data_IF_536127458126
#
_entry.id   IF_536127458126
#
_cell.length_a   1.000
_cell.length_b   1.000
_cell.length_c   1.000
_cell.angle_alpha   90.00
_cell.angle_beta   90.00
_cell.angle_gamma   90.00
#
_symmetry.space_group_name_H-M   'P 1'
#
loop_
_entity.id
_entity.type
_entity.pdbx_description
1 polymer ?
2 non-polymer ?
3 water ?
#
# COMPACT_ATOMS: atom_id res chain seq x y z
N UNK A 11 -15.99 -13.65 -10.83
CA UNK A 11 -16.77 -12.80 -9.93
C UNK A 11 -17.93 -12.20 -10.73
N UNK A 12 -19.14 -12.67 -10.46
CA UNK A 12 -20.31 -12.26 -11.23
C UNK A 12 -21.19 -11.24 -10.53
N UNK A 13 -20.98 -10.99 -9.23
CA UNK A 13 -21.78 -9.97 -8.54
C UNK A 13 -20.89 -9.15 -7.60
N UNK A 14 -21.46 -8.05 -7.10
CA UNK A 14 -20.77 -7.26 -6.10
C UNK A 14 -20.58 -8.05 -4.81
N UNK A 15 -21.55 -8.88 -4.43
CA UNK A 15 -21.32 -9.70 -3.23
C UNK A 15 -20.08 -10.58 -3.39
N UNK A 16 -19.89 -11.17 -4.59
CA UNK A 16 -18.71 -12.00 -4.83
C UNK A 16 -17.43 -11.19 -4.68
N UNK A 17 -17.40 -9.97 -5.19
CA UNK A 17 -16.21 -9.14 -4.99
C UNK A 17 -16.00 -8.89 -3.51
N UNK A 18 -17.09 -8.63 -2.78
CA UNK A 18 -16.99 -8.36 -1.35
C UNK A 18 -16.41 -9.55 -0.63
N UNK A 19 -16.93 -10.75 -0.90
CA UNK A 19 -16.47 -11.94 -0.19
C UNK A 19 -15.03 -12.29 -0.58
N UNK A 20 -14.67 -12.08 -1.84
CA UNK A 20 -13.29 -12.34 -2.25
C UNK A 20 -12.33 -11.40 -1.53
N UNK A 21 -12.64 -10.10 -1.50
CA UNK A 21 -11.74 -9.18 -0.82
C UNK A 21 -11.73 -9.43 0.69
N UNK A 22 -12.86 -9.81 1.25
CA UNK A 22 -12.90 -10.04 2.69
C UNK A 22 -12.04 -11.25 3.06
N UNK A 23 -12.09 -12.29 2.22
CA UNK A 23 -11.22 -13.44 2.47
C UNK A 23 -9.75 -13.07 2.28
N UNK A 24 -9.45 -12.26 1.26
CA UNK A 24 -8.09 -11.76 1.08
C UNK A 24 -7.60 -10.99 2.32
N UNK A 25 -8.40 -10.05 2.81
CA UNK A 25 -7.99 -9.29 3.98
C UNK A 25 -7.85 -10.18 5.19
N UNK A 26 -8.74 -11.16 5.33
CA UNK A 26 -8.63 -12.09 6.45
C UNK A 26 -7.29 -12.79 6.43
N UNK A 27 -6.93 -13.34 5.28
CA UNK A 27 -5.66 -14.01 5.16
C UNK A 27 -4.53 -13.04 5.48
N UNK A 28 -4.65 -11.79 5.03
CA UNK A 28 -3.59 -10.81 5.27
C UNK A 28 -3.39 -10.59 6.75
N UNK A 29 -4.48 -10.41 7.47
CA UNK A 29 -4.44 -10.18 8.91
C UNK A 29 -3.79 -11.37 9.61
N UNK A 30 -4.14 -12.58 9.18
CA UNK A 30 -3.54 -13.80 9.74
C UNK A 30 -2.03 -13.81 9.55
N UNK A 31 -1.57 -13.49 8.35
CA UNK A 31 -0.12 -13.46 8.10
C UNK A 31 0.57 -12.37 8.91
N UNK A 32 -0.09 -11.24 9.08
CA UNK A 32 0.47 -10.17 9.88
C UNK A 32 0.66 -10.58 11.33
N UNK A 33 -0.17 -11.50 11.84
CA UNK A 33 0.03 -11.92 13.22
C UNK A 33 1.44 -12.48 13.42
N UNK A 34 1.94 -13.31 12.48
CA UNK A 34 3.33 -13.82 12.57
C UNK A 34 4.33 -12.73 12.26
N UNK A 35 4.11 -12.00 11.16
CA UNK A 35 5.11 -11.05 10.72
C UNK A 35 5.37 -9.94 11.73
N UNK A 36 4.31 -9.41 12.35
CA UNK A 36 4.53 -8.28 13.24
C UNK A 36 5.37 -8.69 14.46
N UNK A 37 5.17 -9.91 14.97
CA UNK A 37 6.02 -10.38 16.05
C UNK A 37 7.47 -10.52 15.62
N UNK A 38 7.71 -11.07 14.43
CA UNK A 38 9.11 -11.19 14.03
C UNK A 38 9.76 -9.81 13.91
N UNK A 39 9.00 -8.84 13.39
CA UNK A 39 9.54 -7.51 13.19
C UNK A 39 9.81 -6.80 14.52
N UNK A 40 8.90 -6.95 15.48
CA UNK A 40 9.18 -6.47 16.84
C UNK A 40 10.50 -7.04 17.33
N UNK A 41 10.73 -8.34 17.11
CA UNK A 41 12.00 -8.92 17.53
C UNK A 41 13.18 -8.20 16.86
N UNK A 42 13.05 -7.89 15.57
CA UNK A 42 14.19 -7.39 14.79
C UNK A 42 14.50 -5.90 14.98
N UNK A 43 13.55 -5.11 15.51
CA UNK A 43 13.76 -3.67 15.57
C UNK A 43 14.82 -3.29 16.60
N UNK A 44 15.57 -2.24 16.28
CA UNK A 44 16.59 -1.74 17.17
C UNK A 44 16.01 -0.88 18.30
N UNK A 45 15.13 0.04 17.94
CA UNK A 45 14.53 0.96 18.89
C UNK A 45 13.51 0.23 19.76
N UNK A 46 13.49 0.57 21.04
CA UNK A 46 12.43 0.00 21.89
C UNK A 46 11.09 0.62 21.56
N UNK A 47 11.10 1.86 21.08
CA UNK A 47 9.86 2.46 20.63
C UNK A 47 9.28 1.75 19.41
N UNK A 48 10.13 1.40 18.44
CA UNK A 48 9.64 0.69 17.26
C UNK A 48 9.15 -0.71 17.62
N UNK A 49 9.88 -1.42 18.48
CA UNK A 49 9.40 -2.75 18.86
C UNK A 49 8.05 -2.67 19.60
N UNK A 50 7.90 -1.70 20.51
CA UNK A 50 6.62 -1.54 21.18
C UNK A 50 5.52 -1.17 20.20
N UNK A 51 5.83 -0.33 19.20
CA UNK A 51 4.82 -0.01 18.19
C UNK A 51 4.34 -1.25 17.44
N UNK A 52 5.28 -2.11 17.03
CA UNK A 52 4.94 -3.36 16.35
C UNK A 52 4.11 -4.29 17.24
N UNK A 53 4.47 -4.43 18.54
CA UNK A 53 3.71 -5.34 19.41
C UNK A 53 2.29 -4.83 19.66
N UNK A 54 2.14 -3.54 19.97
CA UNK A 54 0.80 -3.00 20.17
C UNK A 54 -0.03 -3.16 18.92
N UNK A 55 0.59 -2.96 17.75
CA UNK A 55 -0.21 -3.18 16.55
C UNK A 55 -0.53 -4.66 16.31
N UNK A 56 0.32 -5.56 16.78
CA UNK A 56 -0.04 -6.97 16.74
C UNK A 56 -1.32 -7.25 17.54
N UNK A 57 -1.42 -6.65 18.71
CA UNK A 57 -2.63 -6.78 19.53
C UNK A 57 -3.86 -6.23 18.78
N UNK A 58 -3.71 -5.07 18.14
CA UNK A 58 -4.80 -4.51 17.36
C UNK A 58 -5.18 -5.42 16.18
N UNK A 59 -4.19 -6.04 15.54
CA UNK A 59 -4.47 -6.92 14.42
C UNK A 59 -5.32 -8.09 14.85
N UNK A 60 -5.01 -8.63 16.03
CA UNK A 60 -5.79 -9.76 16.56
C UNK A 60 -7.22 -9.29 16.76
N UNK A 61 -7.40 -8.08 17.27
CA UNK A 61 -8.75 -7.53 17.41
C UNK A 61 -9.48 -7.44 16.08
N UNK A 62 -8.76 -7.07 15.00
CA UNK A 62 -9.36 -6.92 13.68
C UNK A 62 -9.74 -8.28 13.09
N UNK A 63 -8.93 -9.29 13.34
CA UNK A 63 -9.33 -10.63 13.00
C UNK A 63 -10.65 -10.95 13.68
N UNK A 64 -10.74 -10.64 14.97
CA UNK A 64 -11.98 -10.89 15.71
C UNK A 64 -13.16 -10.16 15.05
N UNK A 65 -12.95 -8.92 14.59
CA UNK A 65 -14.05 -8.20 13.99
C UNK A 65 -14.56 -8.91 12.74
N UNK A 66 -13.65 -9.35 11.88
CA UNK A 66 -14.10 -10.04 10.68
C UNK A 66 -14.81 -11.32 11.05
N UNK A 67 -14.32 -12.01 12.07
CA UNK A 67 -14.95 -13.25 12.54
C UNK A 67 -16.38 -13.01 13.01
N UNK A 68 -16.60 -11.90 13.73
CA UNK A 68 -17.94 -11.55 14.19
C UNK A 68 -18.84 -11.24 13.00
N UNK A 69 -18.32 -10.53 12.00
CA UNK A 69 -19.11 -10.28 10.81
C UNK A 69 -19.55 -11.60 10.18
N UNK A 70 -18.61 -12.54 10.07
CA UNK A 70 -18.90 -13.83 9.45
C UNK A 70 -19.94 -14.58 10.26
N UNK A 71 -19.80 -14.59 11.60
CA UNK A 71 -20.77 -15.28 12.44
C UNK A 71 -22.14 -14.62 12.35
N UNK A 72 -22.17 -13.33 12.02
CA UNK A 72 -23.42 -12.59 11.97
C UNK A 72 -24.13 -12.64 10.62
N UNK A 73 -23.42 -12.77 9.51
CA UNK A 73 -24.09 -12.69 8.22
C UNK A 73 -24.65 -14.05 7.76
N UNK A 74 -23.87 -15.10 7.92
CA UNK A 74 -24.34 -16.48 7.76
C UNK A 74 -24.59 -16.93 6.33
N UNK A 75 -24.73 -15.99 5.39
CA UNK A 75 -24.50 -16.31 3.99
C UNK A 75 -23.04 -16.12 3.62
N UNK A 76 -22.39 -15.15 4.28
CA UNK A 76 -20.97 -14.82 4.02
C UNK A 76 -20.12 -16.01 4.44
N UNK A 77 -19.16 -16.41 3.61
CA UNK A 77 -18.30 -17.54 3.86
C UNK A 77 -16.88 -17.19 3.43
N UNK A 78 -15.96 -17.15 4.38
CA UNK A 78 -14.55 -16.95 4.08
C UNK A 78 -14.04 -18.15 3.29
N UNK A 79 -13.57 -17.92 2.07
CA UNK A 79 -12.86 -18.94 1.31
C UNK A 79 -11.42 -18.99 1.81
N UNK A 80 -10.94 -20.19 2.14
CA UNK A 80 -9.54 -20.34 2.57
C UNK A 80 -8.63 -20.01 1.40
N UNK A 81 -7.92 -18.88 1.47
CA UNK A 81 -7.01 -18.47 0.40
C UNK A 81 -5.80 -17.77 1.00
N UNK A 82 -4.76 -17.58 0.18
CA UNK A 82 -3.57 -16.83 0.58
C UNK A 82 -3.54 -15.46 -0.10
N UNK A 83 -3.31 -14.41 0.68
CA UNK A 83 -3.07 -13.09 0.14
C UNK A 83 -1.61 -13.03 -0.30
N UNK A 84 -1.37 -13.10 -1.61
CA UNK A 84 0.02 -13.11 -2.09
C UNK A 84 0.67 -11.73 -1.95
N UNK A 85 -0.12 -10.66 -2.14
CA UNK A 85 0.43 -9.32 -1.97
C UNK A 85 1.00 -9.15 -0.57
N UNK A 86 0.21 -9.51 0.43
CA UNK A 86 0.69 -9.29 1.79
C UNK A 86 1.89 -10.18 2.07
N UNK A 87 1.87 -11.41 1.58
CA UNK A 87 3.01 -12.30 1.74
C UNK A 87 4.28 -11.67 1.15
N UNK A 88 4.18 -11.07 -0.03
CA UNK A 88 5.32 -10.34 -0.57
C UNK A 88 5.76 -9.17 0.33
N UNK A 89 4.81 -8.40 0.88
CA UNK A 89 5.24 -7.24 1.67
C UNK A 89 5.92 -7.68 2.98
N UNK A 90 5.41 -8.75 3.58
CA UNK A 90 6.04 -9.27 4.80
C UNK A 90 7.42 -9.77 4.49
N UNK A 91 7.55 -10.52 3.39
CA UNK A 91 8.85 -11.11 3.04
C UNK A 91 9.86 -10.00 2.79
N UNK A 92 9.43 -8.87 2.25
CA UNK A 92 10.36 -7.75 2.06
C UNK A 92 10.80 -7.12 3.39
N UNK A 93 9.89 -6.96 4.35
CA UNK A 93 10.33 -6.55 5.69
C UNK A 93 11.37 -7.52 6.26
N UNK A 94 11.13 -8.83 6.14
CA UNK A 94 12.12 -9.81 6.63
C UNK A 94 13.45 -9.68 5.88
N UNK A 95 13.40 -9.39 4.58
CA UNK A 95 14.64 -9.19 3.83
C UNK A 95 15.39 -7.95 4.30
N UNK A 96 14.69 -6.91 4.73
CA UNK A 96 15.39 -5.77 5.36
C UNK A 96 16.17 -6.26 6.56
N UNK A 97 15.53 -7.08 7.40
CA UNK A 97 16.23 -7.54 8.59
C UNK A 97 17.52 -8.24 8.21
N UNK A 98 17.48 -9.05 7.16
CA UNK A 98 18.70 -9.80 6.84
C UNK A 98 19.73 -8.94 6.09
N UNK A 99 19.33 -7.80 5.54
CA UNK A 99 20.25 -6.94 4.79
C UNK A 99 20.87 -5.83 5.62
N UNK A 100 20.67 -5.83 6.94
CA UNK A 100 21.06 -4.69 7.76
C UNK A 100 21.61 -5.14 9.11
N UNK A 101 22.45 -4.30 9.70
CA UNK A 101 22.78 -4.38 11.11
C UNK A 101 21.59 -3.91 11.96
N UNK A 102 21.63 -4.23 13.25
CA UNK A 102 20.54 -3.91 14.17
C UNK A 102 20.73 -2.49 14.68
N UNK A 103 20.45 -1.51 13.81
CA UNK A 103 20.65 -0.10 14.13
C UNK A 103 19.54 0.73 13.47
N UNK A 104 19.77 2.04 13.37
CA UNK A 104 18.77 2.96 12.82
C UNK A 104 18.54 2.80 11.31
N UNK A 105 19.52 2.26 10.58
CA UNK A 105 19.31 1.94 9.17
C UNK A 105 18.24 0.88 9.03
N UNK A 106 18.37 -0.19 9.82
CA UNK A 106 17.33 -1.21 9.76
C UNK A 106 15.99 -0.60 10.12
N UNK A 107 15.95 0.22 11.17
CA UNK A 107 14.67 0.79 11.62
C UNK A 107 14.06 1.71 10.55
N UNK A 108 14.88 2.48 9.83
CA UNK A 108 14.31 3.28 8.74
C UNK A 108 13.67 2.39 7.69
N UNK A 109 14.39 1.34 7.26
CA UNK A 109 13.84 0.50 6.18
C UNK A 109 12.69 -0.36 6.65
N UNK A 110 12.73 -0.79 7.90
CA UNK A 110 11.67 -1.60 8.47
C UNK A 110 10.41 -0.78 8.64
N UNK A 111 10.53 0.46 9.10
CA UNK A 111 9.35 1.32 9.17
C UNK A 111 8.75 1.49 7.77
N UNK A 112 9.61 1.68 6.77
CA UNK A 112 9.09 1.84 5.40
C UNK A 112 8.27 0.64 5.00
N UNK A 113 8.81 -0.57 5.25
CA UNK A 113 8.12 -1.79 4.85
C UNK A 113 6.81 -1.92 5.60
N UNK A 114 6.82 -1.55 6.88
CA UNK A 114 5.58 -1.63 7.65
C UNK A 114 4.54 -0.64 7.16
N UNK A 115 4.97 0.53 6.67
CA UNK A 115 3.98 1.47 6.12
C UNK A 115 3.39 0.95 4.82
N UNK A 116 4.20 0.25 4.02
CA UNK A 116 3.64 -0.39 2.83
C UNK A 116 2.57 -1.43 3.22
N UNK A 117 2.83 -2.24 4.25
CA UNK A 117 1.80 -3.18 4.72
C UNK A 117 0.54 -2.43 5.16
N UNK A 118 0.71 -1.41 6.00
CA UNK A 118 -0.44 -0.68 6.49
C UNK A 118 -1.25 -0.09 5.35
N UNK A 119 -0.59 0.44 4.33
CA UNK A 119 -1.36 1.10 3.27
C UNK A 119 -2.05 0.08 2.35
N UNK A 120 -1.47 -1.10 2.16
CA UNK A 120 -2.27 -2.16 1.53
C UNK A 120 -3.59 -2.32 2.28
N UNK A 121 -3.52 -2.31 3.61
CA UNK A 121 -4.73 -2.53 4.40
C UNK A 121 -5.67 -1.33 4.38
N UNK A 122 -5.13 -0.12 4.40
CA UNK A 122 -5.96 1.08 4.31
C UNK A 122 -6.80 1.04 3.04
N UNK A 123 -6.15 0.76 1.90
CA UNK A 123 -6.91 0.60 0.65
C UNK A 123 -7.94 -0.53 0.74
N UNK A 124 -7.52 -1.69 1.25
CA UNK A 124 -8.44 -2.82 1.28
C UNK A 124 -9.69 -2.49 2.11
N UNK A 125 -9.49 -1.95 3.30
CA UNK A 125 -10.62 -1.64 4.18
C UNK A 125 -11.44 -0.47 3.68
N UNK A 126 -10.84 0.48 2.96
CA UNK A 126 -11.64 1.51 2.30
C UNK A 126 -12.60 0.90 1.29
N UNK A 127 -12.09 -0.05 0.51
CA UNK A 127 -12.97 -0.71 -0.45
C UNK A 127 -14.05 -1.50 0.26
N UNK A 128 -13.67 -2.24 1.31
CA UNK A 128 -14.62 -3.09 2.03
C UNK A 128 -15.72 -2.25 2.68
N UNK A 129 -15.36 -1.07 3.22
CA UNK A 129 -16.41 -0.19 3.74
C UNK A 129 -17.33 0.25 2.61
N UNK A 130 -16.77 0.81 1.53
CA UNK A 130 -17.62 1.30 0.46
C UNK A 130 -18.62 0.23 0.06
N UNK A 131 -18.13 -1.00 -0.10
CA UNK A 131 -18.97 -2.06 -0.65
C UNK A 131 -19.98 -2.57 0.37
N UNK A 132 -19.57 -2.71 1.65
CA UNK A 132 -20.50 -3.15 2.68
C UNK A 132 -21.68 -2.18 2.82
N UNK A 133 -21.43 -0.88 2.65
CA UNK A 133 -22.54 0.07 2.68
C UNK A 133 -23.53 -0.24 1.55
N UNK A 134 -23.02 -0.63 0.38
CA UNK A 134 -23.93 -0.94 -0.72
C UNK A 134 -24.72 -2.22 -0.45
N UNK A 135 -24.08 -3.24 0.13
CA UNK A 135 -24.78 -4.51 0.30
C UNK A 135 -25.71 -4.57 1.51
N UNK A 136 -25.76 -3.55 2.35
CA UNK A 136 -26.69 -3.59 3.46
C UNK A 136 -26.22 -4.28 4.71
N UNK A 137 -24.90 -4.48 4.86
CA UNK A 137 -24.34 -5.03 6.11
C UNK A 137 -23.89 -3.85 6.96
N UNK A 138 -24.86 -3.15 7.56
CA UNK A 138 -24.55 -1.92 8.28
C UNK A 138 -23.59 -2.17 9.45
N UNK A 139 -23.88 -3.21 10.24
CA UNK A 139 -23.01 -3.56 11.37
C UNK A 139 -21.60 -3.88 10.88
N UNK A 140 -21.52 -4.62 9.76
CA UNK A 140 -20.25 -4.96 9.17
C UNK A 140 -19.51 -3.72 8.67
N UNK A 141 -20.21 -2.83 7.99
CA UNK A 141 -19.58 -1.59 7.53
C UNK A 141 -18.99 -0.81 8.70
N UNK A 142 -19.71 -0.74 9.83
CA UNK A 142 -19.23 -0.02 11.01
C UNK A 142 -17.99 -0.70 11.62
N UNK A 143 -18.02 -2.04 11.76
CA UNK A 143 -16.82 -2.73 12.25
C UNK A 143 -15.63 -2.53 11.30
N UNK A 144 -15.86 -2.62 9.99
CA UNK A 144 -14.75 -2.45 9.05
C UNK A 144 -14.19 -1.05 9.11
N UNK A 145 -15.06 -0.04 9.30
CA UNK A 145 -14.59 1.34 9.46
C UNK A 145 -13.77 1.51 10.73
N UNK A 146 -14.14 0.83 11.81
CA UNK A 146 -13.28 0.81 13.00
C UNK A 146 -11.88 0.29 12.63
N UNK A 147 -11.82 -0.83 11.89
CA UNK A 147 -10.49 -1.31 11.50
C UNK A 147 -9.75 -0.30 10.63
N UNK A 148 -10.47 0.32 9.69
CA UNK A 148 -9.84 1.28 8.80
C UNK A 148 -9.15 2.37 9.58
N UNK A 149 -9.87 2.94 10.54
CA UNK A 149 -9.30 4.02 11.33
C UNK A 149 -8.09 3.53 12.13
N UNK A 150 -8.14 2.30 12.66
CA UNK A 150 -6.95 1.77 13.35
C UNK A 150 -5.75 1.71 12.40
N UNK A 151 -5.93 1.15 11.20
CA UNK A 151 -4.82 1.05 10.26
C UNK A 151 -4.27 2.43 9.92
N UNK A 152 -5.14 3.40 9.70
CA UNK A 152 -4.73 4.76 9.43
C UNK A 152 -3.89 5.32 10.57
N UNK A 153 -4.38 5.15 11.79
CA UNK A 153 -3.65 5.65 12.96
C UNK A 153 -2.30 4.97 13.09
N UNK A 154 -2.27 3.67 12.89
CA UNK A 154 -0.98 2.97 12.90
C UNK A 154 -0.03 3.60 11.88
N UNK A 155 -0.54 3.93 10.69
CA UNK A 155 0.34 4.55 9.70
C UNK A 155 0.90 5.87 10.20
N UNK A 156 0.06 6.71 10.84
CA UNK A 156 0.56 7.98 11.36
C UNK A 156 1.62 7.77 12.44
N UNK A 157 1.38 6.81 13.34
CA UNK A 157 2.37 6.50 14.37
C UNK A 157 3.70 6.06 13.76
N UNK A 158 3.64 5.30 12.66
CA UNK A 158 4.88 4.89 11.99
C UNK A 158 5.58 6.09 11.36
N UNK A 159 4.83 7.04 10.79
CA UNK A 159 5.50 8.22 10.23
C UNK A 159 6.21 8.99 11.33
N UNK A 160 5.57 9.11 12.50
CA UNK A 160 6.22 9.78 13.63
C UNK A 160 7.52 9.06 14.01
N UNK A 161 7.48 7.73 14.08
CA UNK A 161 8.69 7.00 14.46
C UNK A 161 9.76 7.13 13.37
N UNK A 162 9.35 7.15 12.11
CA UNK A 162 10.28 7.37 11.01
C UNK A 162 10.99 8.70 11.14
N UNK A 163 10.26 9.74 11.57
CA UNK A 163 10.84 11.08 11.69
C UNK A 163 11.75 11.14 12.91
N UNK A 164 11.36 10.46 14.00
CA UNK A 164 12.18 10.38 15.22
C UNK A 164 13.36 9.41 15.14
N UNK A 165 13.43 8.62 14.07
CA UNK A 165 14.50 7.63 13.90
C UNK A 165 15.88 8.28 13.88
N UNK A 166 15.97 9.49 13.34
CA UNK A 166 17.23 10.20 13.19
C UNK A 166 17.16 11.49 13.99
N UNK A 167 18.14 11.71 14.86
CA UNK A 167 18.17 12.86 15.75
C UNK A 167 19.49 13.62 15.61
N UNK A 168 19.82 14.03 14.38
CA UNK A 168 21.10 14.73 14.17
C UNK A 168 21.03 16.22 14.55
N UNK A 169 20.27 17.02 13.81
CA UNK A 169 20.33 18.49 14.02
C UNK A 169 19.33 19.00 15.10
N UNK B 10 22.19 -4.83 0.30
CA UNK B 10 22.94 -4.62 1.55
C UNK B 10 22.98 -3.12 1.85
N UNK B 11 22.14 -2.69 2.79
CA UNK B 11 21.95 -1.28 3.12
C UNK B 11 22.69 -0.91 4.40
N UNK B 12 23.73 -0.10 4.23
CA UNK B 12 24.62 0.28 5.32
C UNK B 12 24.44 1.72 5.78
N UNK B 13 23.73 2.54 5.02
CA UNK B 13 23.51 3.93 5.41
C UNK B 13 22.07 4.29 5.15
N UNK B 14 21.63 5.43 5.71
CA UNK B 14 20.31 5.94 5.38
C UNK B 14 20.24 6.28 3.90
N UNK B 15 21.35 6.79 3.36
CA UNK B 15 21.46 7.06 1.91
C UNK B 15 21.26 5.77 1.09
N UNK B 16 21.84 4.65 1.55
CA UNK B 16 21.62 3.40 0.84
C UNK B 16 20.13 3.10 0.81
N UNK B 17 19.46 3.33 1.92
CA UNK B 17 18.05 3.02 1.99
C UNK B 17 17.28 3.93 1.07
N UNK B 18 17.63 5.21 1.08
CA UNK B 18 16.89 6.13 0.24
C UNK B 18 17.05 5.75 -1.22
N UNK B 19 18.29 5.49 -1.64
CA UNK B 19 18.46 5.23 -3.07
C UNK B 19 17.79 3.93 -3.46
N UNK B 20 17.86 2.92 -2.59
CA UNK B 20 17.18 1.67 -2.92
C UNK B 20 15.68 1.92 -3.08
N UNK B 21 15.07 2.66 -2.15
CA UNK B 21 13.62 2.90 -2.23
C UNK B 21 13.23 3.76 -3.42
N UNK B 22 14.09 4.73 -3.74
CA UNK B 22 13.81 5.58 -4.87
C UNK B 22 13.87 4.80 -6.18
N UNK B 23 14.85 3.88 -6.32
CA UNK B 23 14.92 3.03 -7.50
C UNK B 23 13.73 2.07 -7.56
N UNK B 24 13.31 1.55 -6.40
CA UNK B 24 12.11 0.72 -6.31
C UNK B 24 10.91 1.45 -6.88
N UNK B 25 10.70 2.69 -6.39
CA UNK B 25 9.59 3.51 -6.85
C UNK B 25 9.74 3.87 -8.33
N UNK B 26 10.96 4.14 -8.76
CA UNK B 26 11.16 4.47 -10.18
C UNK B 26 10.64 3.32 -11.05
N UNK B 27 11.03 2.08 -10.69
CA UNK B 27 10.55 0.93 -11.45
C UNK B 27 9.04 0.80 -11.36
N UNK B 28 8.47 1.10 -10.18
CA UNK B 28 7.02 1.03 -10.01
C UNK B 28 6.35 1.98 -10.98
N UNK B 29 6.89 3.19 -11.10
CA UNK B 29 6.32 4.17 -12.02
C UNK B 29 6.42 3.71 -13.47
N UNK B 30 7.60 3.25 -13.87
CA UNK B 30 7.79 2.75 -15.22
C UNK B 30 6.80 1.63 -15.54
N UNK B 31 6.57 0.75 -14.59
CA UNK B 31 5.62 -0.33 -14.84
C UNK B 31 4.22 0.22 -15.02
N UNK B 32 3.86 1.22 -14.20
CA UNK B 32 2.51 1.77 -14.23
C UNK B 32 2.20 2.42 -15.54
N UNK B 33 3.21 2.96 -16.23
CA UNK B 33 2.94 3.56 -17.53
C UNK B 33 2.31 2.53 -18.48
N UNK B 34 2.82 1.29 -18.48
CA UNK B 34 2.22 0.24 -19.29
C UNK B 34 0.88 -0.22 -18.70
N UNK B 35 0.83 -0.44 -17.39
CA UNK B 35 -0.36 -1.04 -16.79
C UNK B 35 -1.63 -0.18 -16.91
N UNK B 36 -1.51 1.12 -16.63
CA UNK B 36 -2.72 1.95 -16.62
C UNK B 36 -3.40 1.99 -17.98
N UNK B 37 -2.64 1.91 -19.09
CA UNK B 37 -3.26 1.91 -20.40
C UNK B 37 -4.20 0.70 -20.56
N UNK B 38 -3.74 -0.47 -20.12
CA UNK B 38 -4.59 -1.65 -20.19
C UNK B 38 -5.84 -1.47 -19.33
N UNK B 39 -5.67 -0.91 -18.14
CA UNK B 39 -6.82 -0.81 -17.26
C UNK B 39 -7.86 0.17 -17.79
N UNK B 40 -7.41 1.31 -18.34
CA UNK B 40 -8.35 2.20 -19.01
C UNK B 40 -9.08 1.47 -20.13
N UNK B 41 -8.36 0.69 -20.94
CA UNK B 41 -9.04 -0.06 -21.98
C UNK B 41 -10.10 -0.98 -21.38
N UNK B 42 -9.76 -1.64 -20.26
CA UNK B 42 -10.61 -2.72 -19.78
C UNK B 42 -11.85 -2.23 -19.05
N UNK B 43 -11.86 -0.97 -18.60
CA UNK B 43 -12.97 -0.47 -17.79
C UNK B 43 -14.25 -0.26 -18.60
N UNK B 44 -15.39 -0.49 -17.94
CA UNK B 44 -16.72 -0.33 -18.57
C UNK B 44 -17.07 1.17 -18.64
N UNK B 45 -17.02 1.90 -17.52
CA UNK B 45 -17.35 3.31 -17.54
C UNK B 45 -16.23 4.11 -18.22
N UNK B 46 -16.60 5.02 -19.12
CA UNK B 46 -15.63 5.99 -19.62
C UNK B 46 -15.15 6.94 -18.57
N UNK B 47 -15.87 7.09 -17.44
CA UNK B 47 -15.34 7.94 -16.36
C UNK B 47 -14.08 7.31 -15.77
N UNK B 48 -14.14 6.01 -15.50
CA UNK B 48 -13.00 5.28 -14.96
C UNK B 48 -11.86 5.21 -15.98
N UNK B 49 -12.21 5.01 -17.25
CA UNK B 49 -11.20 5.01 -18.30
C UNK B 49 -10.50 6.37 -18.39
N UNK B 50 -11.28 7.45 -18.27
CA UNK B 50 -10.67 8.77 -18.30
C UNK B 50 -9.76 9.00 -17.10
N UNK B 51 -10.18 8.55 -15.91
CA UNK B 51 -9.31 8.67 -14.74
C UNK B 51 -8.00 7.91 -14.92
N UNK B 52 -8.08 6.67 -15.42
CA UNK B 52 -6.87 5.89 -15.66
C UNK B 52 -5.95 6.59 -16.67
N UNK B 53 -6.51 7.15 -17.74
CA UNK B 53 -5.68 7.85 -18.72
C UNK B 53 -5.03 9.12 -18.13
N UNK B 54 -5.83 9.92 -17.42
CA UNK B 54 -5.28 11.14 -16.81
C UNK B 54 -4.15 10.80 -15.86
N UNK B 55 -4.33 9.73 -15.08
CA UNK B 55 -3.24 9.33 -14.22
C UNK B 55 -2.05 8.77 -14.99
N UNK B 56 -2.24 8.21 -16.17
CA UNK B 56 -1.09 7.81 -17.00
C UNK B 56 -0.23 9.02 -17.37
N UNK B 57 -0.87 10.12 -17.77
CA UNK B 57 -0.11 11.34 -18.02
C UNK B 57 0.60 11.83 -16.74
N UNK B 58 -0.11 11.79 -15.60
CA UNK B 58 0.55 12.17 -14.36
C UNK B 58 1.73 11.26 -14.02
N UNK B 59 1.59 9.97 -14.25
CA UNK B 59 2.69 9.06 -13.93
C UNK B 59 3.93 9.41 -14.76
N UNK B 60 3.74 9.74 -16.04
CA UNK B 60 4.92 10.15 -16.80
C UNK B 60 5.56 11.38 -16.15
N UNK B 61 4.72 12.30 -15.66
CA UNK B 61 5.26 13.48 -14.97
C UNK B 61 6.08 13.12 -13.75
N UNK B 62 5.64 12.12 -13.00
CA UNK B 62 6.35 11.77 -11.78
C UNK B 62 7.69 11.09 -12.09
N UNK B 63 7.72 10.26 -13.13
CA UNK B 63 8.99 9.71 -13.62
C UNK B 63 9.97 10.84 -13.93
N UNK B 64 9.50 11.85 -14.67
CA UNK B 64 10.37 12.98 -14.96
C UNK B 64 10.87 13.67 -13.69
N UNK B 65 10.05 13.71 -12.64
CA UNK B 65 10.51 14.34 -11.38
C UNK B 65 11.65 13.54 -10.76
N UNK B 66 11.54 12.22 -10.79
CA UNK B 66 12.66 11.44 -10.25
C UNK B 66 13.92 11.64 -11.10
N UNK B 67 13.75 11.70 -12.43
CA UNK B 67 14.92 11.96 -13.27
C UNK B 67 15.56 13.30 -12.91
N UNK B 68 14.75 14.31 -12.60
CA UNK B 68 15.28 15.62 -12.19
C UNK B 68 16.04 15.50 -10.86
N UNK B 69 15.53 14.73 -9.92
CA UNK B 69 16.28 14.51 -8.68
C UNK B 69 17.65 13.89 -8.97
N UNK B 70 17.67 12.83 -9.78
CA UNK B 70 18.93 12.16 -10.08
C UNK B 70 19.89 13.11 -10.79
N UNK B 71 19.38 13.91 -11.75
CA UNK B 71 20.29 14.80 -12.48
C UNK B 71 20.87 15.88 -11.59
N UNK B 72 20.13 16.32 -10.57
CA UNK B 72 20.62 17.40 -9.73
C UNK B 72 21.59 16.92 -8.67
N UNK B 73 21.41 15.71 -8.16
CA UNK B 73 22.24 15.30 -7.02
C UNK B 73 23.59 14.74 -7.46
N UNK B 74 23.59 13.83 -8.43
CA UNK B 74 24.80 13.36 -9.12
C UNK B 74 25.70 12.44 -8.29
N UNK B 75 25.52 12.44 -6.99
CA UNK B 75 26.01 11.33 -6.18
C UNK B 75 25.03 10.18 -6.17
N UNK B 76 23.82 10.39 -6.71
CA UNK B 76 22.75 9.41 -6.70
C UNK B 76 22.67 8.73 -8.05
N UNK B 77 22.57 7.41 -8.03
CA UNK B 77 22.48 6.61 -9.26
C UNK B 77 21.33 5.63 -9.10
N UNK B 78 20.36 5.72 -10.01
CA UNK B 78 19.24 4.79 -10.01
C UNK B 78 19.80 3.37 -10.13
N UNK B 79 19.43 2.51 -9.16
CA UNK B 79 19.73 1.08 -9.29
C UNK B 79 18.65 0.43 -10.15
N UNK B 80 19.05 -0.26 -11.21
CA UNK B 80 18.11 -1.01 -12.04
C UNK B 80 17.62 -2.23 -11.30
N UNK B 81 16.39 -2.15 -10.80
CA UNK B 81 15.74 -3.26 -10.07
C UNK B 81 14.28 -3.26 -10.50
N UNK B 82 13.60 -4.39 -10.40
CA UNK B 82 12.18 -4.47 -10.71
C UNK B 82 11.45 -4.30 -9.40
N UNK B 83 10.44 -3.45 -9.36
CA UNK B 83 9.61 -3.35 -8.18
C UNK B 83 8.65 -4.54 -8.20
N UNK B 84 8.92 -5.55 -7.36
CA UNK B 84 8.13 -6.78 -7.40
C UNK B 84 6.73 -6.59 -6.84
N UNK B 85 6.60 -5.79 -5.79
CA UNK B 85 5.28 -5.52 -5.22
C UNK B 85 4.36 -4.92 -6.28
N UNK B 86 4.84 -3.89 -6.99
CA UNK B 86 3.98 -3.21 -7.95
C UNK B 86 3.62 -4.16 -9.07
N UNK B 87 4.56 -4.98 -9.51
CA UNK B 87 4.24 -5.98 -10.51
C UNK B 87 3.09 -6.88 -10.05
N UNK B 88 3.14 -7.34 -8.80
CA UNK B 88 2.03 -8.14 -8.31
C UNK B 88 0.73 -7.37 -8.37
N UNK B 89 0.75 -6.11 -7.97
CA UNK B 89 -0.51 -5.36 -7.89
C UNK B 89 -1.11 -5.12 -9.25
N UNK B 90 -0.25 -4.82 -10.22
CA UNK B 90 -0.74 -4.63 -11.58
C UNK B 90 -1.33 -5.93 -12.11
N UNK B 91 -0.62 -7.06 -11.88
CA UNK B 91 -1.12 -8.35 -12.38
C UNK B 91 -2.45 -8.71 -11.75
N UNK B 92 -2.67 -8.33 -10.47
CA UNK B 92 -3.95 -8.55 -9.81
C UNK B 92 -5.06 -7.73 -10.47
N UNK B 93 -4.74 -6.52 -10.92
CA UNK B 93 -5.70 -5.77 -11.76
C UNK B 93 -6.05 -6.53 -13.03
N UNK B 94 -5.04 -7.07 -13.72
CA UNK B 94 -5.31 -7.82 -14.96
C UNK B 94 -6.13 -9.08 -14.70
N UNK B 95 -5.92 -9.72 -13.55
CA UNK B 95 -6.76 -10.85 -13.18
C UNK B 95 -8.20 -10.41 -12.96
N UNK B 96 -8.41 -9.22 -12.41
CA UNK B 96 -9.78 -8.73 -12.33
C UNK B 96 -10.37 -8.65 -13.74
N UNK B 97 -9.65 -8.06 -14.68
CA UNK B 97 -10.24 -7.87 -16.03
C UNK B 97 -10.62 -9.23 -16.63
N UNK B 98 -9.86 -10.30 -16.33
CA UNK B 98 -10.09 -11.63 -16.95
C UNK B 98 -11.19 -12.41 -16.24
N UNK B 99 -11.52 -12.03 -15.01
CA UNK B 99 -12.53 -12.76 -14.23
C UNK B 99 -13.90 -12.10 -14.23
N UNK B 100 -14.08 -11.03 -15.02
CA UNK B 100 -15.30 -10.26 -14.95
C UNK B 100 -15.71 -9.91 -16.38
N UNK B 101 -17.02 -9.79 -16.58
CA UNK B 101 -17.56 -9.18 -17.77
C UNK B 101 -17.31 -7.67 -17.69
N UNK B 102 -17.54 -6.98 -18.81
CA UNK B 102 -17.33 -5.53 -18.86
C UNK B 102 -18.60 -4.83 -18.33
N UNK B 103 -18.77 -4.91 -17.02
CA UNK B 103 -19.97 -4.38 -16.37
C UNK B 103 -19.55 -3.62 -15.11
N UNK B 104 -20.51 -3.29 -14.26
CA UNK B 104 -20.23 -2.52 -13.06
C UNK B 104 -19.43 -3.32 -12.03
N UNK B 105 -19.54 -4.65 -12.05
CA UNK B 105 -18.76 -5.50 -11.16
C UNK B 105 -17.26 -5.34 -11.46
N UNK B 106 -16.89 -5.42 -12.74
CA UNK B 106 -15.50 -5.20 -13.09
C UNK B 106 -15.03 -3.83 -12.62
N UNK B 107 -15.83 -2.79 -12.83
CA UNK B 107 -15.41 -1.44 -12.46
C UNK B 107 -15.17 -1.37 -10.95
N UNK B 108 -16.03 -2.02 -10.15
CA UNK B 108 -15.79 -1.98 -8.70
C UNK B 108 -14.45 -2.62 -8.35
N UNK B 109 -14.21 -3.82 -8.90
CA UNK B 109 -13.00 -4.57 -8.51
C UNK B 109 -11.73 -3.92 -9.07
N UNK B 110 -11.86 -3.24 -10.22
CA UNK B 110 -10.73 -2.54 -10.84
C UNK B 110 -10.39 -1.28 -10.08
N UNK B 111 -11.40 -0.53 -9.65
CA UNK B 111 -11.15 0.59 -8.75
C UNK B 111 -10.39 0.10 -7.52
N UNK B 112 -10.87 -1.01 -6.93
CA UNK B 112 -10.22 -1.55 -5.74
C UNK B 112 -8.75 -1.86 -5.99
N UNK B 113 -8.46 -2.54 -7.11
CA UNK B 113 -7.06 -2.89 -7.39
C UNK B 113 -6.21 -1.65 -7.58
N UNK B 114 -6.73 -0.65 -8.29
CA UNK B 114 -5.99 0.58 -8.53
C UNK B 114 -5.76 1.36 -7.23
N UNK B 115 -6.71 1.32 -6.28
CA UNK B 115 -6.45 1.96 -4.98
C UNK B 115 -5.33 1.25 -4.23
N UNK B 116 -5.26 -0.09 -4.33
CA UNK B 116 -4.10 -0.79 -3.75
C UNK B 116 -2.79 -0.30 -4.38
N UNK B 117 -2.81 -0.06 -5.70
CA UNK B 117 -1.63 0.50 -6.37
C UNK B 117 -1.27 1.87 -5.81
N UNK B 118 -2.24 2.78 -5.78
CA UNK B 118 -1.96 4.13 -5.32
C UNK B 118 -1.48 4.12 -3.87
N UNK B 119 -2.05 3.28 -3.02
CA UNK B 119 -1.63 3.34 -1.62
C UNK B 119 -0.26 2.72 -1.43
N UNK B 120 0.12 1.78 -2.28
CA UNK B 120 1.54 1.44 -2.29
C UNK B 120 2.37 2.67 -2.53
N UNK B 121 1.95 3.50 -3.50
CA UNK B 121 2.75 4.68 -3.84
C UNK B 121 2.73 5.72 -2.73
N UNK B 122 1.56 5.89 -2.11
CA UNK B 122 1.40 6.82 -0.99
C UNK B 122 2.39 6.48 0.13
N UNK B 123 2.44 5.20 0.50
CA UNK B 123 3.45 4.82 1.49
C UNK B 123 4.87 5.13 0.99
N UNK B 124 5.19 4.76 -0.25
CA UNK B 124 6.57 4.87 -0.72
C UNK B 124 7.02 6.31 -0.73
N UNK B 125 6.18 7.19 -1.28
CA UNK B 125 6.55 8.60 -1.38
C UNK B 125 6.57 9.27 0.00
N UNK B 126 5.72 8.84 0.93
CA UNK B 126 5.85 9.38 2.28
C UNK B 126 7.21 9.07 2.87
N UNK B 127 7.68 7.83 2.69
CA UNK B 127 9.00 7.46 3.22
C UNK B 127 10.08 8.27 2.53
N UNK B 128 9.95 8.44 1.20
CA UNK B 128 10.97 9.14 0.44
C UNK B 128 11.07 10.60 0.86
N UNK B 129 9.93 11.24 1.10
CA UNK B 129 9.95 12.62 1.59
C UNK B 129 10.72 12.70 2.91
N UNK B 130 10.33 11.86 3.89
CA UNK B 130 11.04 11.85 5.17
C UNK B 130 12.54 11.66 5.01
N UNK B 131 12.96 10.66 4.20
CA UNK B 131 14.38 10.34 4.13
C UNK B 131 15.14 11.43 3.42
N UNK B 132 14.56 11.96 2.35
CA UNK B 132 15.21 13.08 1.68
C UNK B 132 15.35 14.27 2.61
N UNK B 133 14.35 14.54 3.44
CA UNK B 133 14.49 15.64 4.40
C UNK B 133 15.64 15.36 5.38
N UNK B 134 15.76 14.12 5.85
CA UNK B 134 16.83 13.79 6.81
C UNK B 134 18.22 13.89 6.21
N UNK B 135 18.39 13.49 4.93
CA UNK B 135 19.71 13.52 4.28
C UNK B 135 20.10 14.91 3.76
N UNK B 136 19.22 15.91 3.85
CA UNK B 136 19.52 17.26 3.39
C UNK B 136 19.17 17.56 1.95
N UNK B 137 18.35 16.72 1.31
CA UNK B 137 17.98 16.96 -0.09
C UNK B 137 16.66 17.74 -0.13
N UNK B 138 16.73 19.03 0.24
CA UNK B 138 15.49 19.79 0.41
C UNK B 138 14.68 19.86 -0.89
N UNK B 139 15.34 20.19 -2.00
CA UNK B 139 14.64 20.28 -3.27
C UNK B 139 14.01 18.93 -3.67
N UNK B 140 14.75 17.84 -3.51
CA UNK B 140 14.21 16.53 -3.86
C UNK B 140 12.97 16.22 -3.01
N UNK B 141 13.03 16.53 -1.72
CA UNK B 141 11.87 16.35 -0.84
C UNK B 141 10.66 17.09 -1.39
N UNK B 142 10.86 18.31 -1.88
CA UNK B 142 9.73 19.05 -2.42
C UNK B 142 9.15 18.36 -3.66
N UNK B 143 10.01 17.92 -4.58
CA UNK B 143 9.47 17.22 -5.76
C UNK B 143 8.72 15.96 -5.34
N UNK B 144 9.31 15.20 -4.42
CA UNK B 144 8.66 13.98 -3.98
C UNK B 144 7.33 14.29 -3.31
N UNK B 145 7.25 15.41 -2.58
CA UNK B 145 5.98 15.81 -1.97
C UNK B 145 4.91 16.13 -3.01
N UNK B 146 5.30 16.80 -4.10
CA UNK B 146 4.36 17.00 -5.20
C UNK B 146 3.81 15.67 -5.70
N UNK B 147 4.69 14.70 -5.93
CA UNK B 147 4.20 13.39 -6.39
C UNK B 147 3.29 12.74 -5.33
N UNK B 148 3.68 12.84 -4.08
CA UNK B 148 2.88 12.24 -3.00
C UNK B 148 1.45 12.76 -3.05
N UNK B 149 1.32 14.09 -3.16
CA UNK B 149 -0.01 14.72 -3.16
C UNK B 149 -0.83 14.25 -4.34
N UNK B 150 -0.20 14.13 -5.52
CA UNK B 150 -0.93 13.62 -6.69
C UNK B 150 -1.46 12.22 -6.44
N UNK B 151 -0.64 11.36 -5.85
CA UNK B 151 -1.10 10.00 -5.61
C UNK B 151 -2.33 9.99 -4.71
N UNK B 152 -2.29 10.81 -3.64
CA UNK B 152 -3.41 10.92 -2.71
C UNK B 152 -4.63 11.48 -3.35
N UNK B 153 -4.45 12.46 -4.23
CA UNK B 153 -5.59 13.01 -5.01
C UNK B 153 -6.21 11.88 -5.82
N UNK B 154 -5.42 11.04 -6.49
CA UNK B 154 -5.96 10.04 -7.39
C UNK B 154 -6.74 8.99 -6.62
N UNK B 155 -6.20 8.55 -5.48
CA UNK B 155 -6.95 7.63 -4.65
C UNK B 155 -8.29 8.24 -4.22
N UNK B 156 -8.30 9.54 -3.90
CA UNK B 156 -9.56 10.17 -3.51
C UNK B 156 -10.58 10.16 -4.64
N UNK B 157 -10.13 10.48 -5.86
CA UNK B 157 -11.01 10.43 -7.04
C UNK B 157 -11.47 9.01 -7.31
N UNK B 158 -10.61 8.04 -7.09
CA UNK B 158 -10.99 6.65 -7.26
C UNK B 158 -12.06 6.26 -6.26
N UNK B 159 -11.94 6.78 -5.06
CA UNK B 159 -12.90 6.44 -3.99
C UNK B 159 -14.26 7.02 -4.36
N UNK B 160 -14.23 8.20 -4.97
CA UNK B 160 -15.47 8.87 -5.40
C UNK B 160 -16.12 8.05 -6.51
N UNK B 161 -15.38 7.78 -7.58
CA UNK B 161 -15.91 6.93 -8.67
C UNK B 161 -16.42 5.62 -8.06
N UNK B 162 -15.85 5.23 -6.92
CA UNK B 162 -16.24 3.93 -6.31
C UNK B 162 -17.55 4.08 -5.56
N UNK B 163 -17.78 5.27 -5.07
CA UNK B 163 -19.11 5.45 -4.47
C UNK B 163 -20.11 5.91 -5.53
N UNK B 164 -19.72 6.84 -6.39
CA UNK B 164 -20.57 7.31 -7.47
C UNK B 164 -20.66 6.34 -8.64
X LIG C 1 -2.51 -3.16 10.21
X LIG D 1 -4.42 -5.08 10.14
X LIG E 1 -0.06 6.59 -9.11
X LIG F 1 3.06 7.35 -9.50
#
# INVERSE_FOLDING_TARGET
MAHHHHHHMNMKSIEDVFIHLLSDTYSAEKQLTRGLAKLARAASSEKLSAAFNAHLEETQGQIERIDQIIEQESNLKIKRMKCVAMEGLIEEANEVVESTEKNEVRDAALIAAAQKVEHYEIASYGTLVTLAEQLGYKKAAKLLAETLEEEKQTDVKLTDLAVGNINMKAEK
MAHHHHHHMNMKSIEDVFIHLLSDTYSAEKQLTRGLAKLARAASSEKLSAAFNAHLEETQGQIERIDQIIEQESNLKIKRMKCVAMEGLIEEANEVVESTEKNEVRDAALIAAAQKVEHYEIASYGTLVTLAEQLGYKKAAKLLAETLEEEKQTDVKLTDLAVGNINMKAEK
ZN ZN
ZN ZN
ZN ZN
ZN ZN
#
